data_IF_961449811478
#
_entry.id   IF_961449811478
#
_cell.length_a   1.000
_cell.length_b   1.000
_cell.length_c   1.000
_cell.angle_alpha   90.00
_cell.angle_beta   90.00
_cell.angle_gamma   90.00
#
_symmetry.space_group_name_H-M   'P 1'
#
loop_
_entity.id
_entity.type
_entity.pdbx_description
1 polymer ?
#
# COMPACT_ATOMS: atom_id res chain seq x y z
N UNK A 1 -4.31 -10.89 -25.20
CA UNK A 1 -2.41 -10.53 -25.48
C UNK A 1 -1.84 -9.39 -25.45
N UNK A 2 -2.91 -7.80 -25.82
CA UNK A 2 -2.29 -6.40 -25.59
C UNK A 2 -2.25 -6.27 -24.23
N UNK A 3 -2.79 -6.83 -23.60
CA UNK A 3 -2.32 -6.88 -21.72
C UNK A 3 -0.83 -7.22 -21.49
N UNK A 4 -0.38 -8.16 -22.28
CA UNK A 4 1.45 -8.55 -21.88
C UNK A 4 2.31 -6.84 -22.87
N UNK A 5 1.42 -6.66 -23.64
CA UNK A 5 2.73 -5.72 -24.13
C UNK A 5 2.02 -4.06 -22.80
N UNK A 6 1.04 -4.51 -22.44
CA UNK A 6 0.98 -3.07 -21.45
C UNK A 6 1.81 -3.17 -20.30
N UNK A 7 1.73 -4.65 -19.88
CA UNK A 7 2.53 -4.95 -18.45
C UNK A 7 4.33 -4.77 -18.81
N UNK A 8 4.24 -5.02 -20.03
CA UNK A 8 6.17 -5.41 -20.31
C UNK A 8 6.56 -3.82 -20.50
N UNK A 9 5.28 -2.75 -21.38
CA UNK A 9 6.10 -1.61 -21.25
C UNK A 9 5.89 -0.72 -20.34
N UNK A 10 4.71 -1.14 -19.10
CA UNK A 10 5.25 -0.03 -18.14
C UNK A 10 5.94 -0.82 -16.74
N UNK A 11 6.79 -2.15 -16.68
CA UNK A 11 7.63 -2.40 -16.07
C UNK A 11 8.81 -2.49 -16.76
N UNK A 12 9.25 -1.97 -18.26
CA UNK A 12 10.11 -1.38 -19.05
C UNK A 12 10.32 -0.11 -18.67
N UNK A 13 9.32 0.70 -18.66
CA UNK A 13 9.23 1.90 -17.77
C UNK A 13 10.00 2.69 -16.39
N UNK A 14 9.10 1.82 -15.58
CA UNK A 14 9.59 1.72 -14.34
C UNK A 14 10.82 1.68 -13.84
N UNK A 15 11.70 0.31 -14.71
CA UNK A 15 12.74 0.30 -14.72
C UNK A 15 13.87 1.58 -14.85
N UNK A 16 13.31 2.30 -15.63
CA UNK A 16 13.74 3.55 -16.71
C UNK A 16 14.09 4.50 -15.52
N UNK A 17 12.88 4.54 -14.81
CA UNK A 17 12.36 5.58 -13.79
C UNK A 17 13.50 4.94 -12.48
N UNK A 18 13.40 4.06 -11.97
CA UNK A 18 14.73 3.43 -11.12
C UNK A 18 15.66 3.56 -10.91
N UNK A 19 16.60 3.77 -12.13
CA UNK A 19 17.27 4.11 -12.50
C UNK A 19 18.53 5.51 -12.31
N UNK A 20 16.93 6.27 -12.16
CA UNK A 20 17.41 7.74 -12.18
C UNK A 20 16.91 8.21 -10.09
N UNK A 21 18.05 8.01 -9.89
CA UNK A 21 17.67 8.08 -8.26
C UNK A 21 17.17 8.99 -7.84
N UNK A 22 15.98 9.73 -8.05
CA UNK A 22 15.17 10.83 -7.43
C UNK A 22 13.95 10.28 -7.24
N UNK A 23 13.30 11.54 -6.02
CA UNK A 23 12.29 10.94 -5.68
C UNK A 23 11.11 11.08 -6.79
N UNK A 24 10.91 11.79 -7.28
CA UNK A 24 9.94 11.83 -8.64
C UNK A 24 9.69 10.33 -9.32
N UNK A 25 10.84 9.72 -9.75
CA UNK A 25 10.86 9.23 -11.16
C UNK A 25 11.10 7.71 -9.88
N UNK A 26 10.97 7.63 -8.71
CA UNK A 26 10.82 6.74 -7.72
C UNK A 26 9.32 6.66 -7.36
N UNK A 27 8.59 7.67 -7.41
CA UNK A 27 7.08 7.62 -7.18
C UNK A 27 6.22 7.12 -8.75
N UNK A 28 6.65 7.67 -9.75
CA UNK A 28 6.26 7.26 -11.61
C UNK A 28 6.02 5.98 -10.92
N UNK A 29 7.97 5.10 -10.74
CA UNK A 29 8.13 4.08 -11.09
C UNK A 29 7.06 3.10 -10.44
N UNK A 30 6.65 3.51 -8.63
CA UNK A 30 5.50 2.88 -8.02
C UNK A 30 4.18 3.13 -8.45
N UNK A 31 3.84 4.19 -9.57
CA UNK A 31 2.21 4.16 -10.07
C UNK A 31 2.62 3.09 -11.03
N UNK A 32 3.63 3.00 -11.98
CA UNK A 32 3.57 1.89 -13.05
C UNK A 32 3.61 0.43 -12.85
N UNK A 33 3.99 0.67 -11.61
CA UNK A 33 4.39 -1.12 -10.90
C UNK A 33 2.98 -1.80 -10.25
N UNK A 34 2.25 -0.55 -10.04
CA UNK A 34 1.15 -1.04 -9.40
C UNK A 34 -0.35 -1.11 -10.07
N UNK A 35 -0.38 -0.12 -10.66
CA UNK A 35 -0.58 -0.04 -12.74
C UNK A 35 -0.72 -1.54 -13.32
N UNK A 36 0.53 -1.81 -13.32
CA UNK A 36 0.89 -3.34 -13.92
C UNK A 36 0.26 -4.67 -13.31
N UNK A 37 0.93 -4.62 -12.16
CA UNK A 37 0.04 -5.35 -10.69
C UNK A 37 -1.19 -5.36 -10.95
N UNK A 38 -2.07 -4.37 -11.03
CA UNK A 38 -3.53 -4.10 -10.86
C UNK A 38 -4.13 -5.14 -12.04
N UNK A 39 -3.28 -4.96 -13.52
CA UNK A 39 -3.67 -5.30 -14.43
C UNK A 39 -3.14 -7.19 -14.25
N UNK A 40 -2.34 -7.58 -13.95
CA UNK A 40 -2.08 -9.04 -13.40
C UNK A 40 -3.16 -9.73 -12.76
N UNK A 41 -3.46 -8.59 -11.70
CA UNK A 41 -4.83 -9.62 -10.47
C UNK A 41 -5.92 -9.52 -10.92
N UNK A 42 -6.12 -8.46 -11.99
CA UNK A 42 -7.50 -8.16 -13.00
C UNK A 42 -7.63 -9.20 -14.00
N UNK A 43 -6.36 -9.82 -14.57
CA UNK A 43 -6.80 -11.18 -15.78
C UNK A 43 -6.64 -12.18 -15.00
N UNK A 44 -6.11 -12.58 -13.84
CA UNK A 44 -6.00 -13.44 -13.43
C UNK A 44 -7.55 -13.91 -12.37
N UNK A 45 -8.34 -12.76 -12.21
CA UNK A 45 -9.52 -12.51 -11.59
C UNK A 45 -10.73 -12.97 -12.74
N UNK A 46 -10.35 -12.43 -14.03
CA UNK A 46 -11.09 -13.03 -15.09
C UNK A 46 -11.09 -14.09 -16.00
N UNK A 47 -9.97 -14.67 -16.01
CA UNK A 47 -9.34 -16.04 -16.06
C UNK A 47 -10.12 -17.57 -15.02
N UNK A 48 -10.20 -17.08 -13.82
CA UNK A 48 -10.96 -17.62 -12.82
C UNK A 48 -12.52 -17.80 -13.45
N UNK A 49 -13.01 -16.49 -13.60
CA UNK A 49 -14.55 -16.18 -14.03
C UNK A 49 -14.91 -16.93 -15.00
N UNK A 50 -13.62 -16.95 -16.19
CA UNK A 50 -14.07 -17.75 -17.09
C UNK A 50 -14.20 -19.01 -17.32
N UNK A 51 -13.44 -19.62 -16.32
CA UNK A 51 -13.44 -21.00 -15.68
C UNK A 51 -14.48 -21.69 -14.92
N UNK A 52 -15.02 -20.75 -13.86
CA UNK A 52 -15.81 -21.03 -13.32
C UNK A 52 -17.52 -21.18 -13.95
N UNK A 53 -17.46 -20.39 -15.33
CA UNK A 53 -18.56 -20.07 -15.99
C UNK A 53 -18.82 -21.38 -16.83
N UNK A 54 -17.10 -22.16 -17.26
CA UNK A 54 -17.75 -23.25 -17.95
C UNK A 54 -17.75 -24.38 -17.13
N UNK A 55 -17.40 -24.59 -15.98
CA UNK A 55 -17.50 -25.41 -15.37
C UNK A 55 -18.63 -25.58 -14.76
N UNK A 56 -19.68 -24.74 -14.15
CA UNK A 56 -20.88 -24.42 -13.94
C UNK A 56 -21.51 -24.70 -14.99
N UNK A 57 -21.04 -24.48 -16.24
CA UNK A 57 -22.08 -25.16 -17.41
C UNK A 57 -21.79 -26.51 -17.98
N UNK A 58 -20.91 -26.74 -17.68
CA UNK A 58 -20.26 -28.49 -17.77
C UNK A 58 -21.60 -29.50 -16.92
N UNK A 59 -20.92 -28.91 -15.66
CA UNK A 59 -22.31 -29.66 -13.93
C UNK A 59 -23.49 -29.50 -14.44
N UNK A 60 -24.24 -27.93 -15.31
CA UNK A 60 -25.15 -27.87 -15.63
C UNK A 60 -25.87 -29.16 -16.74
N UNK A 61 -25.24 -29.27 -17.07
CA UNK A 61 -24.92 -30.29 -18.91
C UNK A 61 -24.97 -31.61 -17.92
N UNK A 62 -24.16 -31.89 -17.28
CA UNK A 62 -23.92 -33.29 -17.05
C UNK A 62 -25.32 -33.45 -16.05
N UNK A 63 -25.68 -32.80 -14.80
CA UNK A 63 -26.63 -32.95 -14.19
C UNK A 63 -28.13 -32.87 -15.38
N UNK A 64 -27.77 -32.66 -16.11
CA UNK A 64 -29.19 -32.89 -16.96
C UNK A 64 -29.28 -34.13 -17.46
N UNK A 65 -27.84 -34.92 -18.41
CA UNK A 65 -27.67 -36.01 -18.38
C UNK A 65 -28.31 -37.09 -17.65
N UNK A 66 -27.55 -36.73 -16.58
CA UNK A 66 -27.96 -38.04 -15.26
C UNK A 66 -29.61 -37.97 -15.41
N UNK A 67 -30.10 -36.77 -15.18
CA UNK A 67 -31.55 -37.14 -15.02
C UNK A 67 -31.95 -37.74 -16.16
N UNK A 68 -31.84 -37.71 -17.39
CA UNK A 68 -32.40 -38.50 -18.58
C UNK A 68 -31.61 -40.08 -18.81
N UNK A 69 -31.04 -40.38 -18.37
CA UNK A 69 -30.25 -41.51 -18.07
C UNK A 69 -29.41 -41.42 -16.65
N UNK A 70 -30.49 -42.70 -15.85
CA UNK A 70 -29.73 -42.70 -14.55
C UNK A 70 -28.87 -43.61 -14.14
N UNK A 71 -28.75 -44.28 -15.36
CA UNK A 71 -27.51 -45.83 -14.88
C UNK A 71 -26.15 -45.26 -15.91
N UNK A 72 -26.17 -43.65 -16.51
CA UNK A 72 -24.97 -43.24 -16.73
C UNK A 72 -23.91 -42.97 -15.26
N UNK A 73 -22.35 -43.63 -15.43
CA UNK A 73 -21.37 -43.44 -14.64
C UNK A 73 -21.15 -42.15 -14.98
N UNK A 74 -21.22 -41.11 -14.12
CA UNK A 74 -20.76 -39.72 -13.95
C UNK A 74 -19.35 -39.56 -13.30
N UNK A 75 -18.53 -39.58 -13.94
CA UNK A 75 -17.34 -39.27 -12.93
C UNK A 75 -17.04 -37.46 -12.83
N UNK A 76 -17.97 -37.66 -11.67
CA UNK A 76 -18.14 -35.71 -10.75
C UNK A 76 -16.95 -35.51 -10.48
N UNK A 77 -16.09 -34.93 -11.09
CA UNK A 77 -14.62 -34.17 -10.44
C UNK A 77 -15.07 -33.41 -9.65
N UNK A 78 -15.14 -34.05 -8.22
CA UNK A 78 -15.93 -33.46 -6.91
C UNK A 78 -14.79 -32.47 -6.26
N UNK A 79 -13.18 -32.09 -7.06
CA UNK A 79 -12.26 -31.28 -6.92
C UNK A 79 -12.52 -30.32 -7.51
N UNK A 80 -13.30 -29.92 -8.20
CA UNK A 80 -13.79 -28.39 -8.60
C UNK A 80 -14.27 -27.42 -7.66
N UNK A 81 -13.48 -26.81 -6.81
CA UNK A 81 -13.87 -25.66 -6.40
C UNK A 81 -14.46 -24.58 -7.00
N UNK A 82 -16.31 -24.23 -7.29
CA UNK A 82 -16.96 -23.02 -8.11
C UNK A 82 -16.66 -21.65 -7.01
N UNK A 83 -16.97 -21.08 -7.76
CA UNK A 83 -16.95 -19.41 -6.95
C UNK A 83 -18.50 -19.33 -6.34
N UNK A 84 -18.11 -18.63 -5.23
CA UNK A 84 -19.40 -18.19 -4.36
C UNK A 84 -20.03 -16.59 -5.23
N UNK A 85 -21.33 -16.40 -5.23
CA UNK A 85 -21.82 -15.43 -5.96
C UNK A 85 -20.60 -14.10 -5.57
N UNK A 86 -20.83 -14.08 -4.06
CA UNK A 86 -20.28 -12.79 -3.51
C UNK A 86 -18.79 -12.71 -3.93
N UNK A 87 -18.22 -13.62 -3.95
CA UNK A 87 -16.64 -13.94 -4.67
C UNK A 87 -16.33 -13.48 -6.24
N UNK A 88 -17.78 -13.85 -7.09
CA UNK A 88 -18.43 -13.75 -8.26
C UNK A 88 -18.20 -11.92 -8.41
N UNK A 89 -19.11 -11.53 -7.39
CA UNK A 89 -19.30 -9.80 -7.12
C UNK A 89 -18.02 -9.12 -7.22
N UNK A 90 -17.22 -9.84 -6.07
CA UNK A 90 -15.82 -9.09 -5.79
C UNK A 90 -14.77 -9.12 -7.30
N UNK A 91 -14.69 -9.99 -7.83
CA UNK A 91 -14.15 -10.15 -9.09
C UNK A 91 -14.34 -9.23 -10.20
N UNK A 92 -16.20 -8.99 -10.56
CA UNK A 92 -16.03 -7.87 -11.17
C UNK A 92 -16.50 -6.76 -10.87
N UNK A 93 -16.11 -6.28 -9.72
CA UNK A 93 -15.64 -4.81 -9.11
C UNK A 93 -14.20 -4.42 -9.11
N UNK A 94 -14.22 -2.95 -9.36
CA UNK A 94 -13.18 -1.71 -9.86
C UNK A 94 -12.06 -2.30 -9.08
N UNK A 95 -12.41 -2.49 -7.55
CA UNK A 95 -11.38 -2.34 -7.00
C UNK A 95 -10.65 -3.01 -6.37
N UNK A 96 -9.47 -2.83 -6.09
CA UNK A 96 -8.08 -4.00 -6.33
C UNK A 96 -8.48 -4.61 -4.95
N UNK A 97 -8.37 -4.26 -3.74
CA UNK A 97 -8.51 -5.13 -2.55
C UNK A 97 -9.25 -6.50 -2.39
N UNK A 98 -10.78 -5.65 -3.29
CA UNK A 98 -11.33 -7.06 -3.12
C UNK A 98 -11.32 -8.25 -3.47
N UNK A 99 -10.47 -8.09 -5.01
CA UNK A 99 -9.83 -8.68 -5.67
C UNK A 99 -8.85 -9.80 -5.14
N UNK A 100 -7.67 -9.49 -4.59
CA UNK A 100 -6.59 -10.03 -3.67
C UNK A 100 -6.84 -10.61 -2.56
N UNK A 101 -8.28 -10.03 -2.31
CA UNK A 101 -9.06 -10.86 -1.49
C UNK A 101 -9.46 -12.37 -1.77
N UNK A 102 -10.16 -12.00 -2.48
CA UNK A 102 -10.28 -13.82 -3.07
C UNK A 102 -9.25 -14.35 -3.92
N UNK A 103 -8.15 -14.00 -4.43
CA UNK A 103 -6.79 -14.00 -4.95
C UNK A 103 -6.29 -15.33 -3.44
N UNK A 104 -5.96 -14.37 -2.44
CA UNK A 104 -6.17 -14.83 -1.36
C UNK A 104 -6.79 -16.48 -0.72
N UNK A 105 -7.82 -16.74 -0.89
CA UNK A 105 -9.03 -17.60 -0.51
C UNK A 105 -8.57 -18.85 -1.55
N UNK A 106 -8.36 -18.41 -2.63
CA UNK A 106 -8.46 -19.35 -4.00
C UNK A 106 -7.06 -19.82 -3.75
N UNK A 107 -5.76 -19.74 -2.92
CA UNK A 107 -4.61 -19.83 -3.11
C UNK A 107 -3.67 -19.36 -3.94
N UNK A 108 -4.06 -18.46 -4.98
CA UNK A 108 -3.18 -17.87 -5.98
C UNK A 108 -2.40 -16.43 -5.08
N UNK A 109 -2.62 -16.15 -3.84
CA UNK A 109 -2.21 -15.41 -3.25
C UNK A 109 -1.47 -15.75 -2.05
N UNK A 110 -0.25 -15.62 -1.42
CA UNK A 110 -0.18 -16.04 0.10
C UNK A 110 -0.69 -14.70 0.81
N UNK A 111 -0.77 -14.76 2.05
CA UNK A 111 -1.63 -13.44 2.97
C UNK A 111 -0.04 -12.35 2.92
N UNK A 112 0.89 -12.43 2.51
CA UNK A 112 2.13 -11.82 2.89
C UNK A 112 2.03 -10.85 1.64
N UNK A 113 2.01 -11.79 0.85
CA UNK A 113 1.57 -10.71 -0.61
C UNK A 113 0.52 -10.21 -1.10
N UNK A 114 -0.35 -10.64 -0.36
CA UNK A 114 -1.59 -9.15 -0.48
C UNK A 114 -1.64 -8.55 0.28
N UNK A 115 -1.04 -8.69 1.87
CA UNK A 115 -0.68 -7.33 2.41
C UNK A 115 0.30 -6.03 1.97
N UNK A 116 1.53 -6.79 1.21
CA UNK A 116 2.26 -5.78 0.88
C UNK A 116 1.78 -5.06 -0.46
N UNK A 117 0.92 -5.84 -1.87
CA UNK A 117 0.47 -5.12 -2.84
C UNK A 117 -0.55 -4.16 -1.66
N UNK A 118 -1.02 -4.61 -0.79
CA UNK A 118 -2.36 -3.29 -0.36
C UNK A 118 -1.67 -2.00 0.02
N UNK A 119 -0.67 -2.52 0.81
CA UNK A 119 0.19 -1.41 1.31
C UNK A 119 1.20 -0.43 0.11
N UNK A 120 1.29 -1.22 -0.65
CA UNK A 120 1.91 -0.55 -1.86
C UNK A 120 1.27 0.49 -2.62
N UNK A 121 0.19 -0.05 -3.00
CA UNK A 121 -1.28 0.29 -3.75
C UNK A 121 -1.46 1.88 -2.58
N UNK A 122 -1.42 1.52 -1.30
CA UNK A 122 -1.59 2.90 -0.40
C UNK A 122 -1.07 3.18 -0.35
N UNK A 123 0.29 3.49 -0.43
CA UNK A 123 1.45 4.21 -0.89
C UNK A 123 1.16 5.28 -2.07
N UNK A 124 1.15 4.52 -3.13
CA UNK A 124 0.75 4.86 -4.60
C UNK A 124 -0.18 5.58 -4.58
N UNK A 125 -1.46 5.68 -3.92
CA UNK A 125 -2.24 6.85 -3.70
C UNK A 125 -2.06 7.96 -2.44
N UNK A 126 -1.75 7.76 -1.62
CA UNK A 126 -0.79 9.08 -0.75
C UNK A 126 0.12 9.64 -1.48
N UNK A 127 0.40 9.38 -2.65
CA UNK A 127 1.29 10.03 -3.48
C UNK A 127 0.87 11.27 -4.24
N UNK A 128 -0.48 10.73 -4.43
CA UNK A 128 -0.89 11.86 -5.36
C UNK A 128 -1.87 12.90 -4.15
N UNK A 129 -1.75 12.55 -2.89
CA UNK A 129 -2.37 13.78 -2.40
C UNK A 129 -1.54 14.23 -1.16
N UNK A 130 -0.76 14.14 -0.96
CA UNK A 130 0.52 14.48 0.33
C UNK A 130 1.98 14.53 -0.34
N UNK A 131 2.14 14.19 -1.22
CA UNK A 131 3.63 14.03 -1.69
C UNK A 131 4.79 14.11 -1.27
N UNK A 132 4.70 14.04 0.29
CA UNK A 132 6.37 14.49 0.79
C UNK A 132 6.89 13.17 1.95
N UNK A 133 5.77 12.54 2.41
CA UNK A 133 5.91 11.68 3.79
C UNK A 133 6.81 10.50 3.73
N UNK A 134 6.88 10.04 2.39
CA UNK A 134 7.43 8.68 2.06
C UNK A 134 8.52 8.50 1.52
N UNK A 135 9.04 9.63 1.18
CA UNK A 135 10.40 9.98 -0.40
C UNK A 135 11.67 9.07 -0.22
N UNK A 136 12.20 8.90 0.95
CA UNK A 136 13.10 7.99 1.35
C UNK A 136 13.02 6.74 1.14
N UNK A 137 11.64 5.92 1.19
CA UNK A 137 11.27 4.82 1.09
C UNK A 137 11.27 3.82 -0.48
N UNK A 138 10.51 5.05 -0.72
CA UNK A 138 9.65 4.88 -1.97
C UNK A 138 10.27 3.92 -3.07
N UNK A 139 11.86 4.15 -3.27
CA UNK A 139 12.34 3.88 -4.21
C UNK A 139 12.68 2.10 -3.91
N UNK A 140 13.22 1.47 -2.68
CA UNK A 140 12.78 0.14 -2.31
C UNK A 140 11.79 -0.21 -1.90
N UNK A 141 10.49 0.35 -2.30
CA UNK A 141 9.51 -0.20 -2.16
C UNK A 141 8.84 -0.31 -3.19
N UNK A 142 9.40 0.36 -4.34
CA UNK A 142 8.98 0.71 -5.38
C UNK A 142 10.03 -1.16 -6.35
N UNK A 143 11.15 -1.21 -5.87
CA UNK A 143 12.44 -1.98 -6.28
C UNK A 143 11.41 -3.28 -5.87
N UNK A 144 11.14 -3.35 -4.62
CA UNK A 144 10.77 -4.96 -4.21
C UNK A 144 9.20 -4.99 -4.56
N UNK A 145 8.47 -4.37 -4.94
CA UNK A 145 6.93 -4.51 -5.71
C UNK A 145 7.34 -4.80 -7.27
N UNK A 146 8.41 -4.12 -7.81
CA UNK A 146 8.88 -4.56 -9.07
C UNK A 146 9.10 -6.27 -9.13
N UNK A 147 9.94 -6.92 -8.41
CA UNK A 147 10.64 -7.52 -8.55
C UNK A 147 9.27 -9.02 -7.94
N UNK A 148 7.94 -8.73 -7.10
CA UNK A 148 6.72 -9.03 -7.03
C UNK A 148 5.97 -9.00 -8.22
N UNK A 149 5.72 -8.17 -8.80
CA UNK A 149 4.96 -8.04 -10.00
C UNK A 149 5.69 -9.15 -10.81
N UNK A 150 6.91 -9.09 -11.47
CA UNK A 150 7.41 -9.92 -12.31
C UNK A 150 7.21 -11.29 -11.45
N UNK A 151 7.26 -12.12 -10.37
CA UNK A 151 6.66 -13.02 -9.80
C UNK A 151 5.34 -13.70 -9.97
N UNK A 152 4.64 -12.53 -9.55
CA UNK A 152 3.09 -12.61 -9.82
C UNK A 152 2.76 -12.84 -12.02
N UNK A 153 3.70 -12.14 -12.67
CA UNK A 153 3.42 -12.18 -13.89
C UNK A 153 3.42 -13.50 -14.63
N UNK A 154 4.85 -14.03 -14.11
CA UNK A 154 5.03 -15.53 -14.62
C UNK A 154 4.02 -16.04 -13.67
N UNK A 155 3.72 -16.53 -12.24
CA UNK A 155 2.54 -17.68 -11.52
C UNK A 155 0.90 -17.27 -11.72
N UNK A 156 0.60 -16.24 -12.55
CA UNK A 156 -0.68 -15.71 -12.70
C UNK A 156 -0.63 -15.55 -13.90
N UNK A 157 -2.19 -15.66 -14.43
CA UNK A 157 -2.23 -15.89 -16.05
C UNK A 157 -1.76 -17.47 -17.13
N UNK A 158 -1.59 -18.59 -16.39
CA UNK A 158 -1.00 -19.07 -16.85
C UNK A 158 -1.95 -20.05 -17.67
N UNK A 159 -3.02 -19.54 -17.55
CA UNK A 159 -4.80 -20.39 -17.85
C UNK A 159 -5.67 -19.91 -19.00
N UNK A 160 -5.35 -19.38 -19.71
CA UNK A 160 -6.35 -18.92 -20.91
C UNK A 160 -6.47 -20.01 -21.48
N UNK A 161 -7.29 -21.15 -21.61
CA UNK A 161 -7.23 -22.22 -22.38
C UNK A 161 -7.97 -21.36 -23.90
N UNK A 162 -8.20 -20.56 -23.92
CA UNK A 162 -8.74 -19.61 -25.21
C UNK A 162 -7.75 -18.88 -25.09
N UNK A 163 -6.64 -19.23 -26.31
CA UNK A 163 -5.91 -17.85 -27.05
C UNK A 163 -7.30 -17.16 -28.20
N UNK A 164 -7.11 -16.19 -26.85
CA UNK A 164 -7.97 -14.49 -27.75
C UNK A 164 -7.27 -14.11 -28.73
N UNK A 165 -8.09 -14.10 -29.96
CA UNK A 165 -7.79 -13.24 -31.52
C UNK A 165 -7.02 -12.18 -31.30
N UNK A 166 -6.07 -12.10 -32.25
CA UNK A 166 -5.51 -11.45 -33.04
C UNK A 166 -5.86 -10.37 -33.92
N UNK A 167 -5.79 -9.19 -34.06
CA UNK A 167 -6.11 -8.67 -35.31
C UNK A 167 -4.47 -7.96 -35.80
N UNK A 168 -4.73 -8.17 -37.10
CA UNK A 168 -3.21 -7.95 -38.23
C UNK A 168 -2.84 -6.43 -38.07
N UNK A 169 -3.39 -5.82 -37.77
CA UNK A 169 -3.35 -4.50 -37.85
C UNK A 169 -3.05 -3.48 -36.73
N UNK A 170 -2.41 -4.12 -35.70
CA UNK A 170 -1.86 -3.46 -34.50
C UNK A 170 -0.54 -3.48 -34.85
N UNK A 171 -0.45 -2.24 -34.31
CA UNK A 171 0.92 -1.48 -34.53
C UNK A 171 1.84 -1.67 -33.39
N UNK A 172 2.98 -2.29 -32.98
CA UNK A 172 3.91 -2.65 -31.71
C UNK A 172 5.04 -1.53 -31.30
N UNK A 173 4.93 -0.95 -30.20
CA UNK A 173 5.83 -0.04 -29.75
C UNK A 173 7.35 -0.58 -30.32
N UNK A 174 8.49 0.06 -29.71
CA UNK A 174 9.87 -0.29 -30.09
C UNK A 174 10.41 -1.30 -28.73
N UNK A 175 9.61 -0.87 -27.44
CA UNK A 175 9.75 -1.10 -26.65
C UNK A 175 9.36 -2.62 -26.70
N UNK A 176 7.89 -2.72 -26.86
CA UNK A 176 7.42 -4.17 -27.07
C UNK A 176 8.71 -5.20 -28.21
N UNK A 177 8.67 -4.96 -28.95
CA UNK A 177 9.60 -5.37 -29.77
C UNK A 177 10.96 -5.61 -29.12
N UNK A 178 11.39 -5.13 -28.64
CA UNK A 178 12.62 -5.68 -27.35
C UNK A 178 12.61 -6.85 -26.69
N UNK A 179 11.28 -7.32 -26.38
CA UNK A 179 10.94 -7.82 -25.29
C UNK A 179 10.85 -9.64 -25.88
N UNK A 180 9.58 -8.89 -26.68
CA UNK A 180 9.04 -9.94 -26.74
C UNK A 180 9.14 -11.05 -28.45
N UNK A 181 9.32 -12.32 -28.45
CA UNK A 181 9.38 -12.30 -29.53
C UNK A 181 8.84 -12.30 -31.01
N UNK A 182 9.79 -12.26 -32.38
CA UNK A 182 9.44 -11.20 -33.73
C UNK A 182 9.50 -13.15 -34.51
N UNK A 183 8.80 -13.21 -35.59
CA UNK A 183 8.42 -13.76 -36.60
C UNK A 183 8.20 -13.48 -37.28
N UNK A 184 9.12 -12.92 -39.02
CA UNK A 184 8.38 -12.09 -39.97
C UNK A 184 8.51 -10.92 -39.44
N UNK A 185 9.21 -9.92 -38.61
CA UNK A 185 8.36 -8.86 -38.28
C UNK A 185 7.37 -8.20 -37.43
N UNK A 186 6.57 -9.06 -36.70
CA UNK A 186 5.58 -9.07 -36.24
C UNK A 186 6.03 -10.10 -35.09
N UNK A 187 5.22 -9.58 -34.31
CA UNK A 187 5.13 -10.25 -32.60
C UNK A 187 4.75 -11.93 -32.57
N UNK A 188 5.25 -12.56 -32.42
CA UNK A 188 4.80 -14.25 -32.00
C UNK A 188 4.86 -14.11 -30.95
N UNK A 189 3.31 -13.80 -30.28
CA UNK A 189 2.48 -14.04 -28.88
C UNK A 189 2.52 -16.07 -28.57
N UNK A 190 2.12 -16.65 -30.10
CA UNK A 190 2.74 -18.10 -29.62
C UNK A 190 3.79 -18.40 -29.00
N UNK A 191 4.96 -17.76 -29.19
CA UNK A 191 6.29 -18.10 -28.37
C UNK A 191 6.78 -17.30 -27.22
N UNK A 192 5.77 -16.47 -26.53
CA UNK A 192 6.01 -16.25 -25.29
C UNK A 192 6.28 -16.85 -24.63
N UNK A 193 7.40 -16.48 -23.99
CA UNK A 193 7.41 -17.32 -22.88
C UNK A 193 7.70 -16.23 -21.49
N UNK A 194 6.94 -16.78 -20.60
CA UNK A 194 6.95 -14.98 -19.53
C UNK A 194 7.83 -15.48 -18.59
N UNK A 195 8.28 -16.73 -18.28
CA UNK A 195 9.55 -16.37 -17.32
C UNK A 195 10.87 -16.00 -18.03
N UNK A 196 11.15 -15.91 -19.02
CA UNK A 196 11.88 -15.28 -20.17
C UNK A 196 12.22 -13.75 -20.28
N UNK A 197 10.57 -13.65 -20.24
CA UNK A 197 10.14 -12.47 -20.37
C UNK A 197 10.69 -11.74 -19.22
N UNK A 198 10.05 -12.49 -17.74
CA UNK A 198 10.24 -11.87 -16.29
C UNK A 198 11.92 -11.81 -15.98
N UNK A 199 12.64 -12.57 -16.46
CA UNK A 199 14.09 -12.43 -16.82
C UNK A 199 14.80 -11.57 -17.00
N UNK A 200 14.30 -11.10 -18.79
CA UNK A 200 14.60 -10.05 -18.99
C UNK A 200 14.32 -8.37 -18.35
N UNK A 201 12.84 -8.58 -17.71
CA UNK A 201 12.80 -7.53 -17.23
C UNK A 201 13.78 -7.21 -15.95
N UNK A 202 13.55 -8.18 -15.08
CA UNK A 202 14.56 -8.20 -14.42
C UNK A 202 15.87 -7.64 -13.84
N UNK A 203 16.31 -8.02 -15.44
CA UNK A 203 17.82 -7.36 -15.94
C UNK A 203 17.91 -6.03 -16.10
N UNK A 204 16.36 -5.32 -16.35
CA UNK A 204 16.13 -3.82 -16.70
C UNK A 204 16.41 -3.03 -15.76
N UNK A 205 16.02 -3.81 -14.27
CA UNK A 205 16.47 -2.88 -13.10
C UNK A 205 17.89 -2.87 -12.89
N UNK A 206 17.88 -1.62 -12.15
CA UNK A 206 19.44 -0.96 -11.78
C UNK A 206 20.27 -2.10 -11.27
N UNK A 207 21.11 -2.17 -11.58
CA UNK A 207 22.16 -3.14 -10.33
C UNK A 207 22.18 -3.10 -8.83
N UNK A 208 21.62 -2.05 -8.48
CA UNK A 208 21.99 -1.38 -7.10
C UNK A 208 20.22 -0.97 -7.02
N UNK A 209 19.92 -1.71 -6.28
CA UNK A 209 18.24 -0.92 -5.63
C UNK A 209 18.75 -1.21 -4.09
N UNK A 210 18.05 -0.25 -3.41
CA UNK A 210 18.34 0.37 -1.74
C UNK A 210 17.73 -1.55 -1.28
N UNK A 211 18.26 -2.25 -0.40
CA UNK A 211 17.61 -3.06 0.40
C UNK A 211 16.57 -2.81 1.15
N UNK A 212 15.28 -3.41 1.39
CA UNK A 212 13.88 -2.32 1.38
C UNK A 212 14.29 -2.54 3.08
N UNK A 213 14.63 -3.41 3.60
CA UNK A 213 14.76 -4.17 5.04
C UNK A 213 15.76 -2.52 5.95
N UNK A 214 17.07 -2.48 4.89
CA UNK A 214 17.44 -1.68 5.81
C UNK A 214 16.92 -0.48 5.50
N UNK A 215 16.12 0.03 4.01
CA UNK A 215 15.94 1.33 4.37
C UNK A 215 14.30 1.79 5.55
N UNK A 216 13.44 0.63 5.68
CA UNK A 216 12.61 0.72 6.40
C UNK A 216 12.71 0.98 7.93
N UNK A 217 14.07 -0.04 8.18
CA UNK A 217 14.72 0.67 9.74
C UNK A 217 15.60 1.70 9.45
N UNK A 218 15.99 1.96 8.74
CA UNK A 218 16.88 3.96 8.54
C UNK A 218 15.75 4.81 8.95
N UNK A 219 14.32 5.04 8.14
CA UNK A 219 13.22 5.21 8.46
C UNK A 219 12.70 5.60 9.48
N UNK A 220 12.58 4.42 10.11
CA UNK A 220 11.76 3.59 11.59
C UNK A 220 12.61 4.88 12.44
N UNK A 221 13.76 4.53 12.54
CA UNK A 221 14.86 5.17 13.42
C UNK A 221 15.20 6.43 13.74
N UNK A 222 14.54 7.19 12.25
CA UNK A 222 14.63 8.62 12.05
C UNK A 222 13.21 8.99 12.46
N UNK A 223 11.96 8.30 11.98
CA UNK A 223 10.83 9.17 12.89
C UNK A 223 10.58 8.82 14.50
N UNK A 224 11.33 7.62 14.91
CA UNK A 224 11.48 7.59 16.90
C UNK A 224 12.34 8.83 16.85
N UNK A 225 13.52 8.96 16.16
CA UNK A 225 14.25 10.13 16.76
C UNK A 225 13.79 11.91 16.41
N UNK A 226 12.66 11.69 15.62
CA UNK A 226 12.07 12.94 15.54
C UNK A 226 10.70 13.37 16.61
N UNK A 227 10.82 11.88 16.85
CA UNK A 227 9.46 12.39 17.98
C UNK A 227 9.92 12.49 19.20
N UNK A 228 11.46 11.82 19.35
CA UNK A 228 11.82 12.02 20.36
C UNK A 228 12.21 13.52 20.89
N UNK A 229 13.12 13.82 19.95
CA UNK A 229 13.54 15.28 20.00
C UNK A 229 12.25 16.72 20.32
N UNK A 230 11.00 15.83 19.19
CA UNK A 230 9.66 17.49 19.66
C UNK A 230 9.22 17.26 21.25
N UNK A 231 9.68 15.98 22.08
CA UNK A 231 8.83 15.57 22.78
C UNK A 231 10.46 16.05 23.98
N UNK A 232 11.72 16.28 23.72
CA UNK A 232 12.25 16.45 24.37
C UNK A 232 12.42 17.93 24.88
N UNK A 233 12.17 18.71 23.34
CA UNK A 233 11.52 20.13 23.36
C UNK A 233 10.84 20.48 23.86
N UNK A 234 9.51 19.85 23.59
CA UNK A 234 8.30 20.03 24.67
C UNK A 234 8.56 20.53 26.18
N UNK A 235 9.30 19.25 26.60
CA UNK A 235 9.66 19.01 28.07
C UNK A 235 10.65 20.53 28.90
N UNK A 236 11.71 20.55 28.02
CA UNK A 236 13.12 21.58 28.01
C UNK A 236 11.88 23.07 28.03
N UNK A 237 11.24 23.68 27.09
CA UNK A 237 10.93 24.88 26.23
C UNK A 237 9.28 25.04 27.15
N UNK A 238 8.97 24.42 28.00
CA UNK A 238 7.80 24.60 28.41
C UNK A 238 7.78 25.99 29.56
N UNK A 239 6.76 26.59 29.21
CA UNK A 239 6.96 28.08 30.42
C UNK A 239 6.44 27.55 31.59
N UNK A 240 6.19 26.24 31.34
CA UNK A 240 5.17 26.01 33.14
C UNK A 240 6.01 25.11 34.22
N UNK A 241 7.34 24.52 33.58
CA UNK A 241 8.16 23.84 34.45
C UNK A 241 7.38 22.68 34.45
N UNK A 242 6.48 22.07 33.95
CA UNK A 242 6.02 20.84 33.79
C UNK A 242 6.93 19.86 33.73
N UNK A 243 7.07 18.29 34.57
CA UNK A 243 7.84 17.30 34.11
C UNK A 243 7.31 16.45 33.08
N UNK A 244 8.36 16.14 32.47
CA UNK A 244 8.08 14.81 31.42
C UNK A 244 6.40 14.22 31.10
N UNK A 245 5.85 13.62 32.72
CA UNK A 245 5.38 13.40 32.37
C UNK A 245 3.56 13.95 32.20
N UNK A 246 3.75 15.11 33.21
CA UNK A 246 2.68 15.50 33.08
C UNK A 246 2.32 16.03 31.66
N UNK A 247 3.55 17.31 30.84
CA UNK A 247 3.98 17.19 29.70
C UNK A 247 2.99 16.27 28.67
N UNK A 248 3.34 14.92 28.72
CA UNK A 248 3.18 13.89 27.82
C UNK A 248 1.35 13.92 27.99
N UNK A 249 1.07 14.09 29.49
CA UNK A 249 -0.63 13.82 29.42
C UNK A 249 -1.22 15.07 28.75
N UNK A 250 -0.63 16.46 28.93
CA UNK A 250 -1.28 17.38 28.12
C UNK A 250 -1.57 17.66 26.82
N UNK A 251 -0.31 16.65 26.19
CA UNK A 251 -0.21 16.58 24.49
C UNK A 251 -1.08 15.94 24.10
N UNK A 252 -1.07 14.73 24.96
CA UNK A 252 -2.25 13.76 24.14
C UNK A 252 -3.70 14.26 24.83
N UNK A 253 -4.00 15.53 25.75
CA UNK A 253 -5.54 15.72 26.20
C UNK A 253 -5.54 16.76 24.93
N UNK A 254 -4.45 17.89 24.44
CA UNK A 254 -4.48 18.61 23.71
C UNK A 254 -5.05 18.10 22.36
N UNK A 255 -4.17 17.00 22.04
CA UNK A 255 -4.68 16.58 20.72
C UNK A 255 -6.01 15.37 20.64
N UNK A 256 -6.25 15.18 21.45
CA UNK A 256 -7.75 14.35 21.76
C UNK A 256 -9.33 15.56 21.48
N UNK A 257 -8.62 16.43 22.54
CA UNK A 257 -9.31 18.46 22.63
C UNK A 257 -9.73 18.53 20.81
N UNK A 258 -8.30 18.95 20.26
CA UNK A 258 -8.53 19.40 18.66
C UNK A 258 -9.33 18.21 17.58
N UNK A 259 -9.22 16.96 17.99
CA UNK A 259 -9.80 15.98 17.13
C UNK A 259 -11.72 16.22 17.59
N UNK A 260 -11.58 16.24 19.13
CA UNK A 260 -13.29 16.62 19.30
C UNK A 260 -13.49 17.64 18.72
N UNK A 261 -13.02 18.66 18.94
CA UNK A 261 -13.43 19.98 17.98
C UNK A 261 -13.55 19.68 16.56
N UNK A 262 -12.83 19.03 15.86
CA UNK A 262 -12.75 19.06 14.50
C UNK A 262 -13.85 18.14 14.05
N UNK A 263 -14.38 16.93 14.94
CA UNK A 263 -15.65 16.00 14.83
C UNK A 263 -16.70 16.75 14.93
N UNK A 264 -16.56 18.30 15.29
CA UNK A 264 -17.59 19.02 15.87
C UNK A 264 -18.30 19.86 14.34
N UNK A 265 -17.12 20.05 13.71
CA UNK A 265 -16.63 21.12 12.41
C UNK A 265 -16.42 22.59 13.20
N UNK A 266 -16.14 22.29 13.97
CA UNK A 266 -15.45 24.14 14.50
C UNK A 266 -14.31 24.46 14.54
N UNK A 267 -14.04 24.07 13.72
CA UNK A 267 -12.17 24.35 13.31
C UNK A 267 -12.47 25.39 12.48
N UNK A 268 -11.99 26.66 12.33
CA UNK A 268 -12.18 27.87 11.73
C UNK A 268 -13.14 29.17 12.65
N UNK A 269 -13.90 28.62 13.43
CA UNK A 269 -15.30 29.21 13.69
C UNK A 269 -14.67 30.52 15.42
N UNK A 270 -13.22 30.32 15.22
CA UNK A 270 -12.78 31.53 16.45
C UNK A 270 -13.33 32.76 16.86
N UNK A 271 -13.65 33.18 15.92
CA UNK A 271 -14.83 34.33 15.34
C UNK A 271 -15.82 34.26 15.96
N UNK A 272 -16.73 33.22 16.11
CA UNK A 272 -18.27 33.38 16.34
C UNK A 272 -17.90 33.12 17.51
N UNK A 273 -19.18 34.85 18.11
CA UNK A 273 -19.59 34.43 19.42
C UNK A 273 -19.57 33.56 20.51
N UNK A 274 -20.56 32.08 19.69
CA UNK A 274 -20.57 30.74 20.48
C UNK A 274 -19.41 29.88 20.81
N UNK A 275 -18.23 30.16 19.93
CA UNK A 275 -17.49 29.26 19.44
C UNK A 275 -16.52 28.66 21.20
N UNK A 276 -17.13 29.89 21.87
CA UNK A 276 -15.98 29.54 23.49
C UNK A 276 -16.82 28.56 24.29
N UNK A 277 -18.10 28.81 23.96
CA UNK A 277 -18.96 28.13 24.97
C UNK A 277 -19.25 26.59 24.70
N UNK A 278 -18.93 26.39 23.12
CA UNK A 278 -19.11 25.26 22.31
C UNK A 278 -17.80 24.28 22.35
N UNK A 279 -16.76 25.54 22.65
CA UNK A 279 -15.21 24.55 23.18
C UNK A 279 -15.07 24.24 24.47
N UNK A 280 -15.68 25.11 25.50
CA UNK A 280 -16.13 24.51 26.83
C UNK A 280 -16.64 23.38 26.60
N UNK A 281 -17.97 23.70 26.21
CA UNK A 281 -18.65 22.02 26.55
C UNK A 281 -18.00 20.80 25.63
N UNK A 282 -17.81 21.41 24.74
CA UNK A 282 -16.10 19.99 24.39
C UNK A 282 -15.88 19.37 25.43
N UNK A 283 -14.65 20.62 25.69
CA UNK A 283 -13.31 19.93 26.92
C UNK A 283 -14.21 19.56 28.35
N UNK A 284 -15.45 19.75 28.59
CA UNK A 284 -16.18 19.23 29.83
C UNK A 284 -16.87 17.92 29.03
N UNK A 285 -17.44 17.67 28.20
CA UNK A 285 -17.65 16.11 27.39
C UNK A 285 -16.37 15.42 27.73
N UNK A 286 -15.16 16.07 27.07
CA UNK A 286 -13.93 14.88 26.79
C UNK A 286 -13.47 14.77 28.32
N UNK A 287 -13.27 15.78 29.34
CA UNK A 287 -12.64 15.33 30.75
C UNK A 287 -13.65 14.45 31.01
N UNK A 288 -14.68 14.70 31.10
CA UNK A 288 -15.79 13.63 31.55
C UNK A 288 -15.40 11.75 32.05
N UNK A 289 -14.77 11.82 30.94
CA UNK A 289 -14.63 9.88 29.89
C UNK A 289 -13.21 10.01 29.68
N UNK A 290 -11.99 11.05 29.95
CA UNK A 290 -11.28 10.99 29.24
C UNK A 290 -9.96 10.06 30.11
N UNK A 291 -9.46 9.80 29.66
CA UNK A 291 -8.11 8.79 30.17
C UNK A 291 -6.55 8.94 29.25
N UNK A 292 -5.93 8.90 29.96
CA UNK A 292 -4.40 9.03 29.42
C UNK A 292 -3.98 7.50 28.02
N UNK A 293 -4.02 7.73 27.34
CA UNK A 293 -3.85 6.40 26.73
C UNK A 293 -1.94 5.68 26.89
N UNK A 294 -0.84 6.96 27.04
CA UNK A 294 0.47 6.49 27.61
C UNK A 294 0.87 7.54 28.68
N UNK A 295 0.92 6.62 29.20
CA UNK A 295 2.01 7.46 30.64
C UNK A 295 3.53 7.69 30.29
N UNK A 296 4.47 6.92 29.08
CA UNK A 296 5.53 6.92 29.03
C UNK A 296 5.35 6.70 27.54
N UNK A 297 6.35 7.34 27.11
CA UNK A 297 7.08 7.31 25.36
C UNK A 297 7.28 6.29 24.49
N UNK A 298 7.00 5.01 24.31
CA UNK A 298 7.56 3.77 24.03
C UNK A 298 8.90 3.79 23.34
N UNK A 299 9.76 4.40 23.29
CA UNK A 299 11.46 4.85 22.55
C UNK A 299 11.71 3.57 22.52
N UNK A 300 12.11 3.05 23.97
CA UNK A 300 13.06 1.60 23.69
C UNK A 300 12.35 0.42 22.61
N UNK A 301 10.92 -0.03 22.98
CA UNK A 301 10.32 -0.51 22.33
C UNK A 301 10.22 -0.62 21.09
N UNK A 302 9.89 0.64 20.18
CA UNK A 302 9.97 1.35 18.66
C UNK A 302 11.60 1.21 18.32
N UNK A 303 12.23 1.22 18.86
CA UNK A 303 13.94 1.27 18.43
C UNK A 303 14.59 -0.58 18.83
N UNK A 304 14.20 -1.24 19.62
CA UNK A 304 13.88 -2.78 18.91
C UNK A 304 13.72 -3.27 18.26
N UNK A 305 11.78 -2.53 17.44
CA UNK A 305 11.25 -2.69 17.03
C UNK A 305 12.02 -2.26 15.32
N UNK A 306 12.26 -0.95 15.55
CA UNK A 306 12.95 -0.55 14.14
C UNK A 306 14.43 -1.74 13.84
N UNK A 307 15.06 -1.53 14.75
CA UNK A 307 16.26 -2.73 14.44
C UNK A 307 16.16 -4.25 13.80
N UNK A 308 14.79 -4.45 14.53
CA UNK A 308 14.08 -5.83 14.23
C UNK A 308 14.10 -6.07 12.73
N UNK A 309 13.71 -4.49 11.85
CA UNK A 309 13.67 -4.68 10.37
C UNK A 309 14.37 -4.66 9.73
N UNK A 310 15.60 -4.14 10.12
CA UNK A 310 17.27 -4.47 9.46
C UNK A 310 17.42 -5.66 9.43
N UNK A 311 17.15 -6.29 10.55
CA UNK A 311 17.64 -8.15 10.61
C UNK A 311 16.27 -8.55 10.12
N UNK A 312 15.19 -8.33 8.91
CA UNK A 312 14.55 -9.23 8.32
C UNK A 312 14.78 -9.61 6.99
N UNK A 313 14.94 -10.43 6.69
CA UNK A 313 15.52 -11.48 5.51
C UNK A 313 14.19 -11.18 4.76
N UNK A 314 12.84 -11.48 4.85
CA UNK A 314 11.96 -11.29 4.54
C UNK A 314 11.44 -9.93 3.95
N UNK A 315 11.96 -9.94 3.05
CA UNK A 315 11.41 -7.85 2.55
C UNK A 315 9.50 -7.69 2.50
N UNK A 316 9.52 -8.58 2.30
CA UNK A 316 7.63 -8.29 2.61
C UNK A 316 7.00 -8.66 3.86
N UNK A 317 7.69 -8.95 4.60
CA UNK A 317 7.36 -9.12 6.31
C UNK A 317 8.33 -8.04 6.77
N UNK A 318 9.35 -7.73 6.40
CA UNK A 318 9.96 -6.46 7.05
C UNK A 318 8.17 -4.92 6.37
N UNK A 319 7.89 -4.91 5.29
CA UNK A 319 6.85 -4.15 4.94
C UNK A 319 5.77 -4.04 5.76
N UNK A 320 5.62 -5.44 6.30
CA UNK A 320 4.43 -5.41 7.13
C UNK A 320 4.81 -4.97 8.68
N UNK A 321 5.68 -5.79 9.10
CA UNK A 321 6.16 -5.11 10.73
C UNK A 321 6.55 -3.76 10.62
N UNK A 322 7.14 -2.66 9.34
CA UNK A 322 6.93 -1.13 9.28
C UNK A 322 5.75 -0.41 9.46
N UNK A 323 5.00 -1.25 8.72
CA UNK A 323 3.14 -0.56 8.61
C UNK A 323 2.86 -0.96 10.24
N UNK A 324 2.85 -1.73 10.47
CA UNK A 324 2.86 -1.97 12.20
C UNK A 324 3.04 -1.01 13.04
N UNK A 325 4.75 -0.95 12.99
CA UNK A 325 5.70 0.13 13.48
C UNK A 325 5.32 1.45 13.75
N UNK A 326 4.67 1.66 12.44
CA UNK A 326 3.84 3.53 12.29
C UNK A 326 2.87 3.89 13.13
N UNK A 327 1.92 2.57 12.33
CA UNK A 327 0.72 2.83 13.24
C UNK A 327 0.59 2.49 14.70
N UNK A 328 1.71 2.24 15.49
CA UNK A 328 1.31 2.27 17.16
C UNK A 328 2.34 3.26 17.37
N UNK A 329 3.40 4.45 16.27
CA UNK A 329 3.60 5.50 16.49
C UNK A 329 2.38 6.58 16.47
N UNK A 330 1.98 6.20 15.61
CA UNK A 330 0.93 7.70 14.77
C UNK A 330 0.82 8.49 15.50
N UNK A 331 -0.43 7.92 16.65
CA UNK A 331 -0.57 8.81 17.83
C UNK A 331 0.28 9.67 18.72
N UNK A 332 0.71 8.85 19.09
CA UNK A 332 2.11 9.74 19.84
C UNK A 332 2.67 10.96 18.73
N UNK A 333 3.09 10.42 17.52
CA UNK A 333 3.99 11.16 16.46
C UNK A 333 3.14 12.43 16.43
N UNK A 334 1.60 12.34 16.29
CA UNK A 334 0.92 13.57 15.71
C UNK A 334 0.10 14.47 16.84
N UNK A 335 0.10 13.71 18.70
CA UNK A 335 0.26 14.58 19.24
C UNK A 335 1.17 15.73 19.78
N UNK A 336 2.22 14.74 19.93
CA UNK A 336 3.79 15.55 20.24
C UNK A 336 3.82 16.56 18.86
N UNK A 337 3.72 16.19 18.02
CA UNK A 337 4.15 16.74 16.62
C UNK A 337 3.31 18.29 17.06
N UNK A 338 2.27 18.26 17.01
CA UNK A 338 0.94 19.59 17.32
C UNK A 338 1.36 20.57 18.14
N UNK A 339 2.18 19.19 19.47
CA UNK A 339 2.19 20.35 20.37
C UNK A 339 3.31 20.99 20.45
N UNK A 340 4.36 20.56 19.77
CA UNK A 340 5.80 20.73 20.33
C UNK A 340 5.65 21.88 18.58
N UNK A 341 4.74 22.45 17.41
CA UNK A 341 4.20 23.11 16.61
C UNK A 341 3.86 24.33 17.31
N UNK A 342 2.91 24.02 18.06
CA UNK A 342 2.02 25.08 19.11
C UNK A 342 2.87 25.87 20.07
N UNK A 343 3.82 25.11 20.62
CA UNK A 343 4.89 25.40 21.75
C UNK A 343 6.13 26.84 20.77
N UNK A 344 6.77 26.08 19.95
CA UNK A 344 7.24 26.89 19.01
C UNK A 344 6.63 28.06 18.35
N UNK A 345 5.06 27.86 17.66
CA UNK A 345 4.34 29.36 17.43
C UNK A 345 4.04 30.36 18.50
N UNK A 346 4.37 29.52 20.03
CA UNK A 346 3.96 30.79 21.18
C UNK A 346 5.70 31.29 21.23
N UNK A 347 6.47 30.64 21.43
CA UNK A 347 7.58 30.99 21.72
C UNK A 347 8.43 32.61 20.69
N UNK A 348 7.84 31.96 19.36
CA UNK A 348 8.10 32.85 18.29
C UNK A 348 7.47 34.53 18.30
N UNK A 349 5.87 34.43 19.01
CA UNK A 349 5.32 35.08 19.59
C UNK A 349 5.74 35.94 20.17
N UNK A 350 6.07 35.60 21.63
CA UNK A 350 6.43 35.53 22.60
C UNK A 350 8.17 36.66 22.27
N UNK A 351 9.20 36.32 21.36
CA UNK A 351 10.15 36.54 20.69
C UNK A 351 9.76 38.09 20.03
N UNK A 352 8.44 37.98 19.07
CA UNK A 352 8.34 39.25 18.56
C UNK A 352 7.61 40.19 19.21
N UNK A 353 7.04 40.18 20.21
CA UNK A 353 6.69 40.85 21.79
C UNK A 353 7.63 41.48 22.19
N UNK A 354 8.85 41.13 22.58
CA UNK A 354 10.08 41.49 23.76
C UNK A 354 10.59 42.25 22.42
N UNK A 355 11.14 42.01 20.93
CA UNK A 355 10.96 42.86 19.97
C UNK A 355 10.10 44.28 19.61
N UNK A 356 9.66 44.43 19.82
CA UNK A 356 8.34 45.54 20.02
C UNK A 356 7.69 45.47 18.61
N UNK A 357 7.81 44.22 18.22
CA UNK A 357 6.65 44.14 17.22
C UNK A 357 5.25 43.19 17.54
#
# INVERSE_FOLDING_TARGET
MRYILTIVEQLDRAARELSTDHPINSRLALVLIDNATELVVHRQCTDRLKRDNLWAGIHKATQAIARDNPEAEIDDDSTVVLLQPEQRKKIRGQHLNPKLHVLEEMGDLTSIEKQFIAIAHKYRNELYHVGLRHDTIIRAVAGRYYLLCCDLFVRLGQLSFFKHSYSSTDEYTSVARRYLPTRNGKIDFSAVDKSLLADKLRRALPDRLPDLSDVLADNAHKCILAVKKDFDFLVQENPFGLEAKKMLEVAQWQHDLAKAIQKKDLVGLWVDPDYRESYDRIAVDLEADWTQRHTVIPIEGWTRRATALGNETDPLKAMSRYESLRSSMSYLEESIMSAAADLDQWIQTEIGKARGK
#
